data_IF_247977545659
#
_entry.id   IF_247977545659
#
_cell.length_a   1.000
_cell.length_b   1.000
_cell.length_c   1.000
_cell.angle_alpha   90.00
_cell.angle_beta   90.00
_cell.angle_gamma   90.00
#
_symmetry.space_group_name_H-M   'P 1'
#
loop_
_entity.id
_entity.type
_entity.pdbx_description
1 polymer ?
#
# COMPACT_ATOMS: atom_id res chain seq x y z
N UNK A 1 -6.27 8.71 3.59
CA UNK A 1 -4.68 8.98 3.93
C UNK A 1 -4.23 9.53 3.54
N UNK A 2 -2.84 9.76 3.89
CA UNK A 2 -1.69 11.10 3.70
C UNK A 2 -1.11 11.17 2.43
N UNK A 3 -1.26 10.20 1.68
CA UNK A 3 -0.81 9.64 0.59
C UNK A 3 -0.83 8.27 -0.07
N UNK A 4 -0.53 7.70 -1.58
CA UNK A 4 -0.06 6.81 -2.07
C UNK A 4 1.22 6.26 -1.69
N UNK A 5 1.34 4.90 -1.50
CA UNK A 5 2.49 4.10 -1.75
C UNK A 5 2.71 3.34 -2.52
N UNK A 6 3.32 3.75 -3.98
CA UNK A 6 3.55 3.61 -5.29
C UNK A 6 3.03 1.79 -5.52
N UNK A 7 1.84 1.63 -4.99
CA UNK A 7 0.94 0.46 -5.33
C UNK A 7 0.40 0.05 -5.79
N UNK A 8 0.65 -1.28 -6.61
CA UNK A 8 -0.75 -1.98 -7.70
C UNK A 8 -0.91 -3.10 -7.96
N UNK A 9 -2.42 -2.76 -8.45
CA UNK A 9 -3.29 -3.86 -8.28
C UNK A 9 -3.51 -4.25 -9.99
N UNK A 10 -2.95 -5.46 -10.73
CA UNK A 10 -2.80 -5.94 -11.62
C UNK A 10 -3.23 -6.78 -12.02
N UNK A 11 -2.92 -7.65 -13.28
CA UNK A 11 -3.06 -9.20 -14.00
C UNK A 11 -4.44 -9.82 -14.26
N UNK A 12 -5.17 -8.96 -14.00
CA UNK A 12 -6.34 -9.90 -14.78
C UNK A 12 -6.77 -11.10 -14.40
N UNK A 13 -6.83 -11.30 -12.93
CA UNK A 13 -7.05 -12.55 -12.64
C UNK A 13 -8.38 -13.01 -12.65
N UNK A 14 -8.49 -14.56 -12.92
CA UNK A 14 -9.74 -15.17 -12.13
C UNK A 14 -10.71 -14.57 -11.32
N UNK A 15 -12.16 -14.80 -11.36
CA UNK A 15 -12.84 -14.09 -10.02
C UNK A 15 -12.43 -15.15 -9.54
N UNK A 16 -12.46 -14.74 -8.04
CA UNK A 16 -12.14 -15.48 -6.68
C UNK A 16 -10.21 -15.65 -6.63
N UNK A 17 -9.64 -14.93 -7.93
CA UNK A 17 -7.97 -15.04 -6.93
C UNK A 17 -8.13 -14.58 -6.12
N UNK A 18 -7.25 -15.23 -4.74
CA UNK A 18 -6.95 -13.63 -3.97
C UNK A 18 -6.05 -13.25 -4.18
N UNK A 19 -6.22 -11.66 -3.56
CA UNK A 19 -6.04 -10.36 -3.61
C UNK A 19 -4.35 -10.78 -3.72
N UNK A 20 -3.64 -11.42 -2.18
CA UNK A 20 -2.33 -11.34 -2.57
C UNK A 20 -1.64 -12.84 -2.80
N UNK A 21 -2.18 -13.39 -3.98
CA UNK A 21 -2.07 -14.51 -4.64
C UNK A 21 -1.33 -14.20 -5.99
N UNK A 22 -0.40 -15.37 -6.56
CA UNK A 22 -0.41 -15.48 -7.73
C UNK A 22 -1.50 -14.97 -8.66
N UNK A 23 -0.99 -14.39 -9.90
CA UNK A 23 -1.95 -14.12 -11.08
C UNK A 23 -2.79 -15.58 -11.46
N UNK A 24 -3.76 -15.92 -11.30
CA UNK A 24 -4.15 -17.66 -12.56
C UNK A 24 -5.33 -16.56 -13.53
N UNK A 25 -4.70 -16.88 -14.96
CA UNK A 25 -5.68 -16.09 -15.50
C UNK A 25 -7.46 -16.46 -15.40
N UNK A 26 -8.07 -16.14 -16.41
CA UNK A 26 -9.76 -16.67 -16.67
C UNK A 26 -9.34 -17.95 -17.53
N UNK A 27 -9.93 -18.84 -17.08
CA UNK A 27 -10.12 -20.33 -18.00
C UNK A 27 -9.00 -21.26 -17.58
N UNK A 28 -8.01 -20.23 -17.17
CA UNK A 28 -6.73 -21.58 -16.16
C UNK A 28 -6.63 -22.27 -14.87
N UNK A 29 -5.78 -23.13 -14.59
CA UNK A 29 -5.84 -23.42 -12.98
C UNK A 29 -4.16 -23.09 -12.30
N UNK A 30 -3.70 -22.74 -13.23
CA UNK A 30 -2.54 -22.84 -12.92
C UNK A 30 -1.88 -21.40 -12.72
N UNK A 31 -0.75 -20.72 -12.23
CA UNK A 31 -0.09 -19.20 -12.30
C UNK A 31 0.17 -18.78 -13.72
N UNK A 32 -0.16 -17.73 -14.19
CA UNK A 32 0.60 -17.16 -15.37
C UNK A 32 2.00 -16.70 -15.51
N UNK A 33 2.26 -16.94 -16.55
CA UNK A 33 4.18 -16.63 -16.14
C UNK A 33 4.24 -15.20 -17.13
N UNK A 34 5.23 -14.42 -16.74
CA UNK A 34 5.86 -13.68 -17.57
C UNK A 34 6.94 -13.83 -18.37
N UNK A 35 6.98 -13.37 -18.91
CA UNK A 35 8.66 -12.98 -20.13
C UNK A 35 10.07 -13.64 -20.08
N UNK A 36 9.95 -13.89 -18.44
CA UNK A 36 11.02 -14.62 -17.74
C UNK A 36 10.59 -16.01 -17.44
N UNK A 37 9.77 -16.35 -17.74
CA UNK A 37 8.86 -17.84 -17.41
C UNK A 37 9.05 -17.78 -15.58
N UNK A 38 8.75 -17.06 -14.93
CA UNK A 38 8.33 -16.79 -13.52
C UNK A 38 7.26 -16.08 -13.25
N UNK A 39 6.26 -16.52 -12.08
CA UNK A 39 4.96 -16.23 -11.92
C UNK A 39 5.02 -14.85 -11.35
N UNK A 40 4.01 -14.33 -11.67
CA UNK A 40 4.00 -12.76 -10.04
C UNK A 40 2.73 -12.71 -9.76
N UNK A 41 2.71 -11.78 -8.91
CA UNK A 41 1.86 -11.12 -7.45
C UNK A 41 -0.04 -10.46 -8.44
N UNK A 42 -0.56 -10.37 -8.04
CA UNK A 42 -1.79 -9.52 -8.32
C UNK A 42 -1.32 -7.97 -7.88
N UNK A 43 -0.55 -8.13 -6.08
CA UNK A 43 0.01 -6.95 -5.47
C UNK A 43 0.92 -6.68 -6.28
N UNK A 44 1.54 -5.35 -6.20
CA UNK A 44 3.04 -4.92 -6.86
C UNK A 44 3.14 -3.84 -6.33
N UNK A 45 4.31 -3.15 -5.88
CA UNK A 45 5.16 -1.66 -5.39
C UNK A 45 5.80 -1.60 -7.21
N UNK A 46 5.75 -0.35 -7.45
CA UNK A 46 6.52 -0.08 -8.41
C UNK A 46 7.99 0.29 -7.76
N UNK A 47 8.28 0.81 -6.64
CA UNK A 47 9.60 0.64 -6.34
C UNK A 47 9.90 0.30 -4.39
N UNK A 48 10.25 0.19 -4.22
CA UNK A 48 10.97 -0.26 -2.87
C UNK A 48 11.94 -1.27 -2.86
N UNK A 49 11.47 -2.43 -0.91
CA UNK A 49 13.09 -3.35 -1.26
C UNK A 49 12.67 -4.71 -1.85
N UNK A 50 10.98 -4.64 -2.03
CA UNK A 50 10.96 -5.95 -2.97
C UNK A 50 10.58 -7.41 -2.21
N UNK A 51 10.39 -8.57 -2.68
CA UNK A 51 10.64 -9.60 -2.22
C UNK A 51 12.04 -9.94 -1.60
N UNK A 52 11.88 -10.59 -0.36
CA UNK A 52 12.52 -11.17 0.82
C UNK A 52 12.04 -12.45 1.25
N UNK A 53 12.97 -13.54 0.80
CA UNK A 53 12.58 -14.99 1.73
C UNK A 53 12.80 -14.88 3.02
N UNK A 54 11.66 -14.61 4.01
CA UNK A 54 11.63 -15.18 5.19
C UNK A 54 11.02 -16.19 5.47
N UNK A 55 10.83 -16.70 6.63
CA UNK A 55 10.20 -18.24 6.92
C UNK A 55 8.79 -18.36 6.78
N UNK A 56 7.98 -19.16 6.09
CA UNK A 56 6.26 -19.10 5.77
C UNK A 56 5.72 -19.11 6.95
N UNK A 57 6.66 -19.27 8.55
CA UNK A 57 5.38 -19.09 9.59
C UNK A 57 5.60 -17.42 10.48
N UNK A 58 6.37 -16.98 10.15
CA UNK A 58 6.62 -15.53 10.25
C UNK A 58 5.60 -14.71 9.88
N UNK A 59 5.18 -14.19 11.35
CA UNK A 59 4.45 -13.54 11.12
C UNK A 59 4.28 -11.78 11.11
N UNK A 60 5.59 -11.31 11.95
CA UNK A 60 6.33 -10.13 12.06
C UNK A 60 6.77 -9.27 10.82
N UNK A 61 6.09 -8.60 10.48
CA UNK A 61 5.97 -7.49 9.22
C UNK A 61 7.00 -6.83 8.72
N UNK A 62 8.29 -7.16 10.02
CA UNK A 62 9.51 -6.41 9.88
C UNK A 62 10.57 -7.40 9.52
N UNK A 63 9.71 -8.73 9.97
CA UNK A 63 10.78 -9.67 9.03
C UNK A 63 11.68 -9.89 7.92
N UNK A 64 12.84 -10.09 7.70
CA UNK A 64 13.66 -9.54 6.92
C UNK A 64 14.23 -8.32 5.94
N UNK A 65 13.58 -7.34 7.07
CA UNK A 65 14.29 -6.18 6.66
C UNK A 65 15.53 -5.50 6.86
N UNK A 66 15.91 -6.64 7.47
CA UNK A 66 17.36 -6.42 6.84
C UNK A 66 18.25 -7.10 6.04
N UNK A 67 17.88 -7.76 5.49
CA UNK A 67 18.72 -8.68 4.31
C UNK A 67 18.60 -7.62 3.47
N UNK A 68 19.45 -8.02 2.60
CA UNK A 68 20.67 -7.51 1.17
C UNK A 68 18.87 -7.07 0.47
N UNK A 69 19.13 -5.80 -0.08
CA UNK A 69 18.09 -5.69 -1.37
C UNK A 69 18.11 -6.47 -2.70
N UNK A 70 16.68 -7.21 -3.31
CA UNK A 70 17.20 -8.10 -4.36
C UNK A 70 17.04 -6.89 -5.92
N UNK A 71 17.95 -7.03 -6.39
CA UNK A 71 18.23 -6.08 -7.63
C UNK A 71 17.57 -6.79 -9.24
N UNK A 72 16.52 -7.55 -9.55
CA UNK A 72 15.89 -7.96 -9.92
C UNK A 72 14.63 -8.87 -9.78
N UNK A 73 13.78 -9.94 -10.18
CA UNK A 73 12.42 -10.48 -9.84
C UNK A 73 13.10 -12.01 -8.89
N UNK A 74 12.28 -12.13 -8.23
CA UNK A 74 13.05 -13.90 -7.50
C UNK A 74 11.26 -15.07 -7.73
N UNK A 75 12.04 -15.75 -8.38
CA UNK A 75 11.01 -16.95 -8.43
C UNK A 75 10.33 -17.27 -7.44
N UNK A 76 8.94 -16.94 -7.43
CA UNK A 76 8.03 -17.05 -6.66
C UNK A 76 7.00 -18.87 -6.83
N UNK A 77 7.87 -19.68 -8.19
CA UNK A 77 7.03 -21.42 -8.34
C UNK A 77 6.54 -21.90 -6.98
N UNK A 78 7.33 -21.95 -5.82
CA UNK A 78 7.65 -22.51 -4.97
C UNK A 78 7.01 -21.47 -3.36
N UNK A 79 6.42 -20.54 -3.33
CA UNK A 79 6.77 -19.58 -2.38
C UNK A 79 5.06 -19.40 -2.59
N UNK A 80 4.49 -19.64 -1.08
CA UNK A 80 3.15 -18.91 -0.87
C UNK A 80 3.23 -17.62 -0.53
N UNK A 81 2.53 -16.99 -1.39
CA UNK A 81 2.21 -15.36 -1.33
C UNK A 81 1.50 -14.91 -0.88
N UNK A 82 0.49 -15.70 0.10
CA UNK A 82 -0.66 -15.42 0.88
C UNK A 82 -0.07 -15.41 1.88
N UNK A 83 1.51 -15.92 2.80
CA UNK A 83 1.56 -16.10 4.26
C UNK A 83 1.75 -15.16 4.62
N UNK A 84 1.74 -14.87 5.75
CA UNK A 84 1.61 -13.20 6.35
C UNK A 84 2.77 -12.81 6.32
N UNK A 85 4.15 -13.35 6.14
CA UNK A 85 5.90 -12.33 6.49
C UNK A 85 5.97 -12.68 4.57
N UNK A 86 5.23 -12.60 4.05
CA UNK A 86 5.55 -12.79 2.29
C UNK A 86 5.38 -11.19 1.89
N UNK A 87 6.68 -10.48 1.18
CA UNK A 87 7.04 -9.39 1.18
C UNK A 87 6.98 -9.21 -0.44
N UNK A 88 6.04 -8.43 -0.68
CA UNK A 88 5.60 -8.15 -2.50
C UNK A 88 6.56 -7.60 -3.15
N UNK A 89 6.46 -8.02 -4.22
CA UNK A 89 7.55 -7.25 -5.60
C UNK A 89 7.77 -6.01 -5.50
N UNK A 90 9.02 -5.43 -5.66
CA UNK A 90 8.96 -4.33 -6.73
C UNK A 90 9.74 -3.80 -7.87
N UNK A 91 9.39 -3.26 -8.74
CA UNK A 91 9.75 -3.01 -9.87
C UNK A 91 11.09 -2.48 -9.64
N UNK A 92 11.15 -1.13 -9.42
CA UNK A 92 12.75 -0.66 -8.69
C UNK A 92 13.03 -0.81 -7.76
N UNK A 93 14.22 -1.55 -7.36
CA UNK A 93 14.93 -1.71 -6.28
C UNK A 93 15.12 -0.55 -5.03
N UNK A 94 14.99 -0.39 -4.36
CA UNK A 94 15.37 0.99 -3.08
C UNK A 94 15.40 0.31 -1.92
N UNK A 95 16.21 1.32 -0.53
CA UNK A 95 15.77 0.67 0.73
C UNK A 95 14.62 0.92 1.29
N UNK A 96 13.72 1.97 0.74
CA UNK A 96 12.53 2.18 1.06
C UNK A 96 11.58 2.37 -0.45
N UNK A 97 10.31 2.71 0.18
CA UNK A 97 9.00 2.84 -0.95
C UNK A 97 9.19 4.45 -0.78
N UNK A 98 8.75 4.86 -2.15
CA UNK A 98 8.98 6.69 -2.27
C UNK A 98 7.57 7.69 -1.73
N UNK A 99 6.90 6.88 -1.49
CA UNK A 99 5.36 7.41 -1.84
C UNK A 99 4.97 7.37 -2.50
N UNK A 100 3.48 7.99 -3.56
CA UNK A 100 3.39 8.15 -4.71
C UNK A 100 2.40 9.69 -4.86
N UNK A 101 2.40 10.10 -5.98
CA UNK A 101 1.75 11.56 -5.96
C UNK A 101 0.42 11.11 -6.99
N UNK A 102 -0.31 10.68 -6.91
CA UNK A 102 -1.51 9.88 -7.11
C UNK A 102 -2.31 10.53 -6.27
N UNK A 103 -3.92 11.01 -6.65
CA UNK A 103 -4.82 11.52 -5.47
C UNK A 103 -5.47 10.08 -4.65
N UNK A 104 -5.42 10.34 -3.66
CA UNK A 104 -6.37 9.56 -2.76
C UNK A 104 -7.51 9.79 -2.33
N UNK A 105 -8.31 9.25 -1.90
CA UNK A 105 -9.50 9.12 -1.09
C UNK A 105 -9.90 9.87 0.32
N UNK A 106 -10.76 10.88 0.64
CA UNK A 106 -11.08 11.37 1.71
C UNK A 106 -12.30 11.10 1.96
N UNK A 107 -12.98 10.69 3.27
CA UNK A 107 -13.97 10.25 3.41
C UNK A 107 -14.59 10.97 5.20
N UNK A 108 -15.71 11.50 4.92
CA UNK A 108 -15.46 12.64 5.98
C UNK A 108 -17.32 12.02 6.64
N UNK A 109 -17.42 11.83 7.99
CA UNK A 109 -18.86 11.90 8.82
C UNK A 109 -18.72 13.43 10.08
N UNK A 110 -19.76 13.48 10.31
CA UNK A 110 -20.52 14.16 11.16
C UNK A 110 -20.00 15.97 11.15
N UNK A 111 -20.00 16.67 11.97
CA UNK A 111 -19.37 18.49 11.86
C UNK A 111 -18.57 18.39 11.04
N UNK A 112 -19.01 19.50 9.59
CA UNK A 112 -17.95 20.19 8.57
C UNK A 112 -17.63 18.95 7.65
N UNK A 113 -18.57 17.82 7.86
CA UNK A 113 -18.05 16.33 6.65
C UNK A 113 -18.56 17.47 5.37
N UNK A 114 -20.08 18.29 4.80
CA UNK A 114 -20.17 18.89 3.97
C UNK A 114 -18.89 19.94 2.87
N UNK A 115 -17.93 20.07 3.83
CA UNK A 115 -16.95 20.53 3.06
C UNK A 115 -15.68 19.93 2.81
N UNK A 116 -16.26 18.67 3.14
CA UNK A 116 -14.93 17.22 2.20
C UNK A 116 -15.84 16.95 0.76
N UNK A 117 -15.20 17.61 -0.09
CA UNK A 117 -16.19 17.22 -1.27
C UNK A 117 -14.82 17.74 -2.92
N UNK A 118 -15.09 17.05 -4.00
CA UNK A 118 -14.38 17.48 -4.92
C UNK A 118 -12.59 17.09 -4.71
N UNK A 119 -11.56 17.46 -5.59
CA UNK A 119 -10.12 17.48 -5.39
C UNK A 119 -9.56 18.93 -4.32
N UNK A 120 -8.94 17.94 -3.78
CA UNK A 120 -8.58 19.21 -2.77
C UNK A 120 -6.92 19.38 -1.94
N UNK A 121 -6.13 20.44 -1.86
CA UNK A 121 -5.13 20.35 -1.35
C UNK A 121 -4.87 19.65 -0.16
N UNK A 122 -3.84 18.79 0.45
CA UNK A 122 -4.31 18.03 1.71
C UNK A 122 -4.31 18.99 3.05
N UNK A 123 -4.24 20.12 3.09
CA UNK A 123 -4.08 20.97 3.92
C UNK A 123 -5.71 21.33 4.27
N UNK A 124 -6.52 21.40 3.78
CA UNK A 124 -7.98 21.08 3.60
C UNK A 124 -8.62 20.81 4.78
N UNK A 125 -7.58 19.67 5.34
CA UNK A 125 -8.31 18.45 6.49
C UNK A 125 -8.02 19.19 8.10
N UNK A 126 -6.66 20.28 8.00
CA UNK A 126 -6.49 20.91 9.33
C UNK A 126 -7.65 22.01 9.06
N UNK A 127 -7.98 22.64 8.22
CA UNK A 127 -9.24 23.44 7.79
C UNK A 127 -10.45 23.14 8.64
N UNK A 128 -10.90 22.13 8.03
CA UNK A 128 -12.12 21.00 8.12
C UNK A 128 -12.04 21.08 9.37
N UNK A 129 -11.63 20.62 10.23
CA UNK A 129 -11.08 20.24 11.62
C UNK A 129 -11.18 20.98 12.38
N UNK A 130 -10.58 22.39 12.39
CA UNK A 130 -10.55 23.87 12.82
C UNK A 130 -11.99 24.40 13.14
N UNK A 131 -12.64 24.38 11.93
CA UNK A 131 -14.16 24.50 11.46
C UNK A 131 -14.92 23.81 12.39
N UNK A 132 -14.94 22.53 12.61
CA UNK A 132 -15.89 21.31 13.35
C UNK A 132 -15.82 21.39 14.39
N UNK A 133 -13.96 21.95 15.09
CA UNK A 133 -13.73 21.43 16.47
C UNK A 133 -13.07 22.84 17.57
N UNK A 134 -13.54 24.17 16.37
CA UNK A 134 -13.17 25.24 17.25
C UNK A 134 -11.45 25.25 17.52
N UNK A 135 -10.86 24.52 16.79
CA UNK A 135 -9.96 24.03 17.70
C UNK A 135 -8.48 25.18 17.79
N UNK A 136 -8.74 26.37 17.38
CA UNK A 136 -7.55 27.80 16.92
C UNK A 136 -8.40 28.62 17.98
N UNK A 137 -9.50 28.89 18.93
CA UNK A 137 -9.45 29.47 19.27
C UNK A 137 -9.81 28.36 21.01
N UNK A 138 -9.45 27.37 21.08
CA UNK A 138 -9.87 26.13 21.93
C UNK A 138 -8.11 26.40 22.69
N UNK A 139 -7.29 26.11 21.57
CA UNK A 139 -5.96 26.58 22.01
C UNK A 139 -5.35 27.84 22.81
N UNK A 140 -5.81 29.25 22.10
CA UNK A 140 -5.96 30.37 22.68
C UNK A 140 -6.51 30.39 23.87
N UNK A 141 -7.49 29.90 23.98
CA UNK A 141 -8.08 30.04 25.69
C UNK A 141 -7.14 29.31 26.60
N UNK A 142 -6.64 27.85 25.53
CA UNK A 142 -5.86 27.29 27.11
C UNK A 142 -4.27 28.66 27.59
N UNK A 143 -3.66 28.69 26.29
CA UNK A 143 -2.55 29.97 26.90
C UNK A 143 -2.78 30.56 27.32
N UNK A 144 -3.87 31.62 27.22
CA UNK A 144 -3.82 32.86 27.92
C UNK A 144 -4.80 31.96 29.13
N UNK A 145 -5.13 31.41 29.23
CA UNK A 145 -5.36 30.86 30.86
C UNK A 145 -4.28 31.38 32.10
N UNK A 146 -4.36 32.60 32.72
CA UNK A 146 -3.38 33.30 34.12
C UNK A 146 -3.00 32.19 35.21
#
# INVERSE_FOLDING_TARGET
ADHGHVFTIAGYPKRGNPILGKVVAVGADEPSLASDDMPYTTLNYMNGRGHVAVDPSETDADAGYGAAINTGRVDLSGVDTTAPGFHQEALIPLSSETHSGEDVGIYAKGPGAHLVSGTNEQSIIFHVMNFAGDLANRADAVVNQP
#
